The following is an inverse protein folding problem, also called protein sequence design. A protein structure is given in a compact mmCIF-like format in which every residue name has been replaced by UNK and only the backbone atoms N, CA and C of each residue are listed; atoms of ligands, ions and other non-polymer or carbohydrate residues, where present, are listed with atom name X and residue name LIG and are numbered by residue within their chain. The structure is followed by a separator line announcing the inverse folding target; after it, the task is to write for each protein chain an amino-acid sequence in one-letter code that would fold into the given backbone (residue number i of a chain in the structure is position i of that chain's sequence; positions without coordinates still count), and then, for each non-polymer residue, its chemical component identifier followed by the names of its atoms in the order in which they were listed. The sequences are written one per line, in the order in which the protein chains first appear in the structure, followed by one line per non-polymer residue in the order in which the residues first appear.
data_IF_206184060265
#
_entry.id   IF_206184060265
#
_cell.length_a   1.000
_cell.length_b   1.000
_cell.length_c   1.000
_cell.angle_alpha   90.00
_cell.angle_beta   90.00
_cell.angle_gamma   90.00
#
_symmetry.space_group_name_H-M   'P 1'
#
loop_
_entity.id
_entity.type
_entity.pdbx_description
1 polymer ?
#
# COMPACT_ATOMS: atom_id res chain seq x y z
N UNK A 1 -6.08 3.80 12.26
CA UNK A 1 -6.96 3.76 11.17
C UNK A 1 -6.75 5.26 10.68
N UNK A 2 -6.11 5.73 9.91
CA UNK A 2 -6.47 7.43 9.25
C UNK A 2 -7.75 7.32 8.51
N UNK A 3 -8.11 8.96 8.49
CA UNK A 3 -9.46 9.15 7.71
C UNK A 3 -8.48 10.69 6.90
N UNK A 4 -8.82 10.47 5.03
CA UNK A 4 -8.16 11.57 4.68
C UNK A 4 -9.56 11.96 3.53
N UNK A 5 -9.42 12.97 2.60
CA UNK A 5 -10.12 13.10 1.43
C UNK A 5 -10.49 12.43 0.83
N UNK A 6 -11.44 12.32 -0.04
CA UNK A 6 -11.29 11.63 -1.46
C UNK A 6 -11.74 13.12 -3.04
N UNK A 7 -11.26 13.31 -3.89
CA UNK A 7 -11.33 14.41 -4.72
C UNK A 7 -11.18 14.18 -5.65
N UNK A 8 -11.68 15.23 -6.85
CA UNK A 8 -11.32 14.97 -8.34
C UNK A 8 -9.84 14.96 -8.63
N UNK A 9 -9.10 16.39 -7.78
CA UNK A 9 -7.97 17.33 -7.90
C UNK A 9 -7.62 17.33 -6.87
N UNK A 10 -6.23 17.32 -6.75
CA UNK A 10 -5.24 17.71 -5.36
C UNK A 10 -5.82 18.91 -4.69
N UNK A 11 -5.77 20.00 -5.63
CA UNK A 11 -6.04 21.46 -4.70
C UNK A 11 -7.53 21.25 -3.82
N UNK A 12 -8.39 20.70 -4.70
CA UNK A 12 -9.81 19.90 -3.04
C UNK A 12 -9.51 19.25 -2.39
N UNK A 13 -8.25 18.31 -2.35
CA UNK A 13 -7.63 17.83 -1.37
C UNK A 13 -7.62 18.76 0.13
N UNK A 14 -6.31 19.34 -0.37
CA UNK A 14 -5.74 20.24 0.00
C UNK A 14 -6.72 21.22 0.76
N UNK A 15 -7.91 21.84 0.55
CA UNK A 15 -8.56 22.61 0.89
C UNK A 15 -9.43 22.08 1.76
N UNK A 16 -10.17 20.48 1.26
CA UNK A 16 -10.73 19.83 3.07
C UNK A 16 -9.56 19.94 3.62
N UNK A 17 -8.34 19.30 3.68
CA UNK A 17 -7.78 19.43 4.81
C UNK A 17 -7.29 20.26 5.46
N UNK A 18 -7.39 21.99 4.77
CA UNK A 18 -7.43 22.93 5.45
C UNK A 18 -8.42 23.85 6.53
N UNK A 19 -9.65 23.23 5.78
CA UNK A 19 -11.38 23.37 6.31
C UNK A 19 -11.21 22.33 7.85
N UNK A 20 -10.47 21.36 7.75
CA UNK A 20 -10.53 20.47 9.16
C UNK A 20 -9.70 20.55 10.08
N UNK A 21 -7.78 21.37 9.26
CA UNK A 21 -7.16 21.34 10.82
C UNK A 21 -7.22 23.22 10.92
N UNK A 22 -8.50 23.41 11.66
CA UNK A 22 -9.07 24.02 11.85
C UNK A 22 -9.36 24.38 13.75
N UNK A 23 -9.24 25.68 14.04
CA UNK A 23 -9.48 25.70 15.79
C UNK A 23 -10.32 24.80 16.34
N UNK A 24 -11.99 25.53 15.96
CA UNK A 24 -12.70 24.10 15.90
C UNK A 24 -12.71 22.71 16.58
N UNK A 25 -11.88 22.07 15.44
CA UNK A 25 -11.83 20.82 15.21
C UNK A 25 -11.03 20.49 16.32
N UNK A 26 -10.04 21.35 16.43
CA UNK A 26 -9.00 21.14 17.62
C UNK A 26 -9.74 21.05 19.12
N UNK A 27 -10.36 21.72 19.33
CA UNK A 27 -11.58 22.20 20.52
C UNK A 27 -12.12 21.05 20.68
N UNK A 28 -13.32 20.71 19.45
CA UNK A 28 -14.04 19.62 19.63
C UNK A 28 -12.80 17.95 19.93
N UNK A 29 -11.49 17.70 19.40
CA UNK A 29 -11.32 16.34 19.59
C UNK A 29 -9.75 17.30 20.37
N UNK A 30 -9.55 17.56 21.70
CA UNK A 30 -8.24 17.65 22.15
C UNK A 30 -7.01 16.36 22.18
N UNK A 31 -7.27 15.46 21.89
CA UNK A 31 -6.17 14.04 21.49
C UNK A 31 -5.67 14.46 20.21
N UNK A 32 -5.93 15.20 18.98
CA UNK A 32 -5.34 15.64 17.84
C UNK A 32 -4.42 16.72 17.78
N UNK A 33 -3.31 16.51 17.86
CA UNK A 33 -1.97 17.47 17.89
C UNK A 33 -2.39 18.75 17.12
N UNK A 34 -2.74 19.92 17.74
CA UNK A 34 -3.22 21.23 16.93
C UNK A 34 -2.73 21.68 16.05
N UNK A 35 -2.03 21.00 15.00
CA UNK A 35 -1.51 21.68 13.71
C UNK A 35 -1.78 21.97 12.66
N UNK A 36 -2.00 23.27 12.41
CA UNK A 36 -2.70 24.16 11.94
C UNK A 36 -1.94 23.77 9.98
N UNK A 37 -2.95 23.71 8.75
CA UNK A 37 -2.25 23.51 7.64
C UNK A 37 -1.13 24.49 6.94
N UNK A 38 -0.32 23.95 6.94
CA UNK A 38 0.88 24.65 6.39
C UNK A 38 0.98 25.09 4.81
N UNK A 39 0.33 26.41 4.49
CA UNK A 39 -0.27 26.78 3.18
C UNK A 39 1.90 26.83 3.01
N UNK A 40 2.90 27.23 3.16
CA UNK A 40 3.73 27.90 2.53
C UNK A 40 4.94 26.26 2.04
N UNK A 41 4.77 25.62 2.89
CA UNK A 41 5.01 23.94 2.45
C UNK A 41 4.50 23.70 1.48
N UNK A 42 2.91 23.95 1.58
CA UNK A 42 1.96 23.09 -0.11
C UNK A 42 2.27 23.74 -0.97
N UNK A 43 2.80 25.51 -1.17
CA UNK A 43 2.66 26.17 -2.19
C UNK A 43 4.09 26.34 -2.73
N UNK A 44 4.82 25.66 -2.26
CA UNK A 44 6.64 25.74 -2.23
C UNK A 44 6.41 25.04 -3.83
N UNK A 45 7.08 25.78 -4.66
CA UNK A 45 7.81 25.03 -6.01
C UNK A 45 9.23 24.50 -5.68
N UNK A 46 9.59 24.52 -5.22
CA UNK A 46 11.52 24.45 -4.87
C UNK A 46 11.67 22.24 -5.48
N UNK A 47 13.03 22.54 -6.27
CA UNK A 47 13.23 21.20 -6.69
C UNK A 47 13.21 20.35 -5.19
N UNK A 48 12.77 19.02 -5.49
CA UNK A 48 12.47 17.95 -4.14
C UNK A 48 13.43 17.16 -4.52
N UNK A 49 13.47 16.07 -3.64
CA UNK A 49 14.61 14.43 -3.67
C UNK A 49 13.72 14.18 -3.73
N UNK A 50 13.20 13.15 -4.54
CA UNK A 50 11.88 12.31 -4.49
C UNK A 50 12.95 10.77 -4.88
N UNK A 51 12.64 10.09 -3.90
CA UNK A 51 12.92 8.67 -3.39
C UNK A 51 11.95 7.74 -4.51
N UNK A 52 12.36 7.09 -5.50
CA UNK A 52 11.53 5.64 -5.91
C UNK A 52 11.77 4.84 -6.09
N UNK A 53 10.94 3.56 -6.37
CA UNK A 53 11.00 2.47 -6.82
C UNK A 53 9.45 1.81 -7.42
N UNK A 54 10.15 0.94 -8.61
CA UNK A 54 9.45 0.39 -9.49
C UNK A 54 8.97 -0.88 -9.10
N UNK A 55 9.39 -1.38 -8.30
CA UNK A 55 8.67 -2.63 -7.40
C UNK A 55 9.43 -2.75 -5.74
N UNK A 56 7.95 -3.72 -5.19
CA UNK A 56 8.30 -3.95 -3.57
C UNK A 56 9.25 -5.00 -3.38
N UNK A 57 9.20 -5.97 -4.49
CA UNK A 57 9.98 -7.16 -4.52
C UNK A 57 9.04 -8.38 -3.95
N UNK A 58 7.77 -7.89 -3.74
CA UNK A 58 6.65 -8.84 -3.23
C UNK A 58 5.61 -9.00 -4.04
N UNK A 59 4.82 -7.81 -4.64
CA UNK A 59 3.60 -8.06 -5.33
C UNK A 59 4.15 -7.54 -7.08
N UNK A 60 4.21 -8.81 -8.13
CA UNK A 60 4.39 -8.73 -8.66
C UNK A 60 3.47 -7.96 -9.60
N UNK A 61 4.07 -6.44 -10.20
CA UNK A 61 3.14 -5.04 -11.16
C UNK A 61 2.95 -5.27 -11.84
N UNK A 62 1.98 -5.47 -12.55
CA UNK A 62 1.51 -5.48 -14.07
C UNK A 62 1.83 -4.02 -14.59
N UNK A 63 1.83 -4.13 -16.17
CA UNK A 63 3.08 -3.53 -16.69
C UNK A 63 2.65 -2.01 -17.19
N UNK A 64 1.12 -1.61 -16.98
CA UNK A 64 0.61 -0.25 -17.05
C UNK A 64 1.26 0.35 -15.51
N UNK A 65 0.92 -0.49 -14.59
CA UNK A 65 1.63 0.06 -12.94
C UNK A 65 3.25 0.80 -13.38
N UNK A 66 4.20 -0.17 -13.86
CA UNK A 66 5.67 -0.19 -14.34
C UNK A 66 6.03 0.89 -15.04
N UNK A 67 4.81 1.29 -16.06
CA UNK A 67 5.00 2.02 -17.30
C UNK A 67 4.49 3.47 -16.25
N UNK A 68 3.47 3.73 -15.83
CA UNK A 68 2.71 5.16 -14.86
C UNK A 68 4.20 5.51 -13.90
N UNK A 69 4.80 4.68 -13.18
CA UNK A 69 5.92 4.96 -12.14
C UNK A 69 7.06 5.48 -13.39
N UNK A 70 7.12 4.99 -14.01
CA UNK A 70 8.35 4.79 -15.24
C UNK A 70 8.48 6.81 -15.86
N UNK A 71 7.22 6.90 -16.30
CA UNK A 71 7.09 7.79 -17.02
C UNK A 71 6.54 9.27 -16.07
N UNK A 72 5.89 8.97 -15.00
CA UNK A 72 5.93 9.88 -14.32
C UNK A 72 7.38 10.19 -13.37
N UNK A 73 8.45 9.33 -12.91
CA UNK A 73 9.82 9.90 -12.83
C UNK A 73 10.57 10.57 -13.77
N UNK A 74 10.35 10.39 -15.19
CA UNK A 74 10.70 11.17 -16.51
C UNK A 74 10.20 12.28 -16.18
N UNK A 75 9.29 12.60 -16.31
CA UNK A 75 8.73 14.16 -16.18
C UNK A 75 8.81 14.63 -15.07
N UNK A 76 9.18 14.00 -14.17
CA UNK A 76 9.79 14.58 -12.39
C UNK A 76 11.24 15.05 -12.61
N UNK A 77 11.89 13.98 -13.64
CA UNK A 77 13.39 14.89 -13.70
C UNK A 77 13.15 15.93 -14.50
N UNK A 78 12.99 15.38 -15.54
CA UNK A 78 12.51 16.70 -16.28
C UNK A 78 11.95 18.31 -16.40
N UNK A 79 11.15 18.48 -14.95
CA UNK A 79 11.16 19.41 -14.35
C UNK A 79 12.00 19.68 -13.94
N UNK A 80 13.37 19.32 -13.33
CA UNK A 80 14.32 19.77 -12.41
C UNK A 80 14.54 18.85 -10.59
N UNK A 81 13.49 18.00 -10.73
CA UNK A 81 13.81 17.20 -9.59
C UNK A 81 14.43 15.95 -9.26
N UNK A 82 15.47 16.49 -8.12
CA UNK A 82 16.30 14.88 -8.10
C UNK A 82 15.64 13.74 -7.99
N UNK A 83 15.90 12.39 -8.76
CA UNK A 83 15.21 10.95 -8.14
C UNK A 83 16.44 10.31 -7.98
N UNK A 84 16.15 9.60 -6.55
CA UNK A 84 17.16 8.69 -5.94
C UNK A 84 16.43 7.32 -6.02
N UNK A 85 17.13 6.18 -6.47
CA UNK A 85 16.32 4.87 -6.59
C UNK A 85 16.55 4.70 -4.61
N UNK A 86 15.13 4.10 -4.23
CA UNK A 86 15.12 3.69 -3.21
C UNK A 86 14.10 2.47 -3.00
N UNK A 87 15.14 1.93 -1.93
CA UNK A 87 14.85 -0.04 -1.91
C UNK A 87 14.35 0.36 -0.22
N UNK A 88 12.48 0.13 -0.55
CA UNK A 88 12.17 -0.23 1.18
C UNK A 88 12.42 -1.40 1.80
N UNK A 89 13.13 -1.11 3.26
CA UNK A 89 13.62 -2.23 3.72
C UNK A 89 13.10 -3.71 4.14
N UNK A 90 13.50 -4.96 4.06
CA UNK A 90 12.39 -6.36 4.42
C UNK A 90 10.51 -6.05 4.18
N UNK A 91 10.27 -5.90 2.76
CA UNK A 91 9.28 -5.78 2.36
C UNK A 91 8.35 -7.09 2.92
N UNK A 92 8.97 -8.56 2.60
CA UNK A 92 8.03 -10.00 2.99
C UNK A 92 8.13 -9.83 4.88
N UNK A 93 8.65 -9.34 5.25
CA UNK A 93 8.72 -9.63 7.36
C UNK A 93 7.73 -8.59 7.57
N UNK A 94 7.63 -7.39 6.64
CA UNK A 94 6.48 -6.20 6.92
C UNK A 94 4.78 -6.75 6.87
N UNK A 95 4.62 -7.15 5.43
CA UNK A 95 3.71 -7.75 4.98
C UNK A 95 3.38 -8.99 6.29
N UNK A 96 4.09 -10.09 6.52
CA UNK A 96 3.79 -11.25 7.27
C UNK A 96 3.71 -11.16 8.85
N UNK A 97 5.04 -10.63 8.89
CA UNK A 97 5.20 -10.36 10.55
C UNK A 97 4.93 -8.98 11.34
N UNK A 98 4.71 -7.82 10.39
CA UNK A 98 4.31 -6.85 11.04
C UNK A 98 2.51 -6.38 10.93
N UNK A 99 2.30 -6.43 9.79
CA UNK A 99 1.09 -5.98 8.75
C UNK A 99 0.28 -7.09 9.20
N UNK A 100 -0.02 -7.93 8.90
CA UNK A 100 -0.98 -9.22 9.02
C UNK A 100 -1.25 -9.40 10.30
N UNK A 101 -0.18 -9.67 10.95
CA UNK A 101 0.11 -9.99 13.15
C UNK A 101 -0.63 -8.50 13.51
N UNK A 102 -0.73 -7.60 13.19
CA UNK A 102 -1.51 -6.34 13.58
C UNK A 102 -2.98 -6.25 13.44
N UNK A 103 -3.09 -7.04 12.22
CA UNK A 103 -4.40 -7.20 11.64
C UNK A 103 -5.42 -7.73 12.62
N UNK A 104 -4.75 -9.26 12.94
CA UNK A 104 -4.80 -10.45 13.31
C UNK A 104 -4.60 -11.00 14.46
N UNK A 105 -3.93 -9.78 15.25
CA UNK A 105 -3.11 -10.22 16.64
C UNK A 105 -4.19 -11.41 17.76
N UNK A 106 -5.73 -10.86 17.70
CA UNK A 106 -6.09 -12.30 18.51
C UNK A 106 -6.15 -13.19 17.74
N UNK A 107 -6.19 -13.24 16.62
CA UNK A 107 -6.27 -14.72 15.40
C UNK A 107 -7.61 -14.51 14.82
N UNK A 108 -8.13 -13.10 14.41
CA UNK A 108 -9.28 -12.94 13.84
C UNK A 108 -10.28 -12.94 14.49
N UNK A 109 -10.95 -13.26 16.08
CA UNK A 109 -11.34 -13.19 16.61
C UNK A 109 -12.75 -12.29 16.88
N UNK A 110 -12.07 -11.04 16.98
CA UNK A 110 -12.86 -10.11 17.22
C UNK A 110 -13.88 -9.67 15.55
N UNK A 111 -12.69 -9.79 14.76
CA UNK A 111 -13.42 -9.64 13.53
C UNK A 111 -14.51 -11.07 12.98
N UNK A 112 -14.07 -12.41 13.40
CA UNK A 112 -15.24 -13.22 13.34
C UNK A 112 -16.46 -13.14 13.92
N UNK A 113 -16.67 -12.31 15.10
CA UNK A 113 -17.63 -11.93 15.43
C UNK A 113 -18.39 -11.19 15.24
N UNK A 114 -18.17 -10.19 14.54
CA UNK A 114 -18.81 -9.04 12.87
C UNK A 114 -19.44 -9.77 12.13
N UNK A 115 -19.72 -11.19 11.97
CA UNK A 115 -20.15 -11.98 11.12
C UNK A 115 -20.91 -13.17 11.57
N UNK A 116 -21.43 -12.70 13.24
CA UNK A 116 -22.05 -13.79 14.16
C UNK A 116 -23.74 -13.45 13.94
N UNK A 117 -24.26 -14.79 13.33
CA UNK A 117 -25.40 -14.24 12.75
C UNK A 117 -26.22 -13.88 11.63
N UNK A 118 -25.08 -13.38 10.54
CA UNK A 118 -25.08 -12.66 9.66
C UNK A 118 -24.56 -13.22 8.24
N UNK A 119 -24.65 -12.78 6.88
CA UNK A 119 -24.61 -13.43 5.85
C UNK A 119 -23.46 -13.08 5.40
N UNK A 120 -22.48 -13.48 5.07
CA UNK A 120 -20.84 -13.19 4.90
C UNK A 120 -21.03 -13.36 3.22
N UNK A 121 -20.73 -12.52 2.32
CA UNK A 121 -20.20 -12.07 1.31
C UNK A 121 -19.36 -12.75 0.32
N UNK A 122 -20.10 -13.66 -0.91
CA UNK A 122 -19.05 -14.18 -1.64
C UNK A 122 -17.28 -13.90 -1.50
N UNK A 123 -17.24 -12.62 -1.39
CA UNK A 123 -15.38 -11.91 -2.02
C UNK A 123 -14.85 -12.14 -0.85
N UNK A 124 -15.73 -12.42 0.51
CA UNK A 124 -15.27 -12.47 1.55
C UNK A 124 -14.77 -13.98 2.54
N UNK A 125 -15.65 -14.94 1.61
CA UNK A 125 -16.42 -15.99 2.18
C UNK A 125 -14.94 -17.09 2.65
N UNK A 126 -14.22 -17.04 1.56
CA UNK A 126 -12.63 -17.60 1.57
C UNK A 126 -11.73 -17.24 2.80
N UNK A 127 -11.82 -16.45 3.30
CA UNK A 127 -10.95 -15.30 4.18
C UNK A 127 -12.04 -16.25 5.35
N UNK A 128 -12.88 -15.74 5.70
CA UNK A 128 -14.17 -16.12 6.96
C UNK A 128 -13.93 -17.43 7.24
N UNK A 129 -14.29 -18.32 6.33
CA UNK A 129 -13.40 -20.12 6.51
C UNK A 129 -12.72 -20.20 6.94
N UNK A 130 -11.40 -19.50 6.22
CA UNK A 130 -10.01 -19.56 6.29
C UNK A 130 -9.92 -19.30 8.29
N UNK A 131 -10.44 -18.10 8.69
CA UNK A 131 -10.19 -17.54 9.77
C UNK A 131 -10.79 -18.73 10.99
N UNK A 132 -11.88 -19.12 10.45
CA UNK A 132 -12.90 -19.92 11.05
C UNK A 132 -12.36 -21.61 11.39
N UNK A 133 -11.13 -21.83 10.80
CA UNK A 133 -10.81 -23.01 10.86
C UNK A 133 -9.78 -23.35 12.10
N UNK A 134 -9.94 -24.22 12.78
CA UNK A 134 -9.43 -24.84 13.73
C UNK A 134 -7.73 -24.60 13.57
N UNK A 135 -7.22 -24.29 14.72
CA UNK A 135 -5.74 -24.04 15.04
C UNK A 135 -4.83 -25.25 14.50
N UNK A 136 -5.12 -26.57 15.22
CA UNK A 136 -4.85 -27.81 14.81
C UNK A 136 -4.27 -27.94 13.60
N UNK A 137 -5.95 -27.45 12.74
CA UNK A 137 -6.11 -28.12 11.53
C UNK A 137 -5.27 -27.23 10.34
N UNK A 138 -4.93 -26.29 10.96
CA UNK A 138 -3.69 -25.16 10.31
C UNK A 138 -2.47 -25.32 10.50
N UNK A 139 -2.31 -26.00 11.45
CA UNK A 139 -0.64 -26.54 11.83
C UNK A 139 -0.29 -27.81 11.12
N UNK A 140 -1.36 -28.67 11.09
CA UNK A 140 -1.38 -29.97 10.04
C UNK A 140 -1.54 -29.67 8.62
N UNK A 141 -2.12 -28.80 8.31
CA UNK A 141 -2.00 -28.58 6.84
C UNK A 141 -0.35 -27.96 6.79
N UNK A 142 -0.61 -26.46 7.43
CA UNK A 142 1.07 -25.52 7.34
C UNK A 142 2.18 -27.24 7.10
N UNK A 143 2.76 -27.77 8.14
CA UNK A 143 3.50 -29.22 8.02
C UNK A 143 3.10 -29.79 6.57
N UNK A 144 1.93 -30.41 6.44
CA UNK A 144 1.95 -30.97 5.03
C UNK A 144 1.93 -30.12 3.85
N UNK A 145 2.01 -29.00 3.72
CA UNK A 145 2.48 -28.39 2.70
C UNK A 145 3.59 -27.96 2.69
N UNK A 146 4.37 -28.04 3.67
CA UNK A 146 5.69 -27.74 4.00
C UNK A 146 6.73 -28.06 2.79
N UNK A 147 6.45 -29.44 2.35
CA UNK A 147 7.23 -29.96 0.93
C UNK A 147 7.16 -29.37 -0.31
N UNK A 148 5.93 -28.98 -0.47
CA UNK A 148 5.37 -28.15 -1.43
C UNK A 148 6.05 -26.61 -1.95
N UNK A 149 6.64 -26.11 -0.57
CA UNK A 149 7.21 -24.84 -0.39
C UNK A 149 8.31 -24.01 -1.06
N UNK A 150 9.62 -25.30 -1.43
CA UNK A 150 10.02 -24.78 -2.30
C UNK A 150 10.05 -24.89 -3.90
N UNK A 151 8.60 -24.90 -4.37
CA UNK A 151 7.83 -24.80 -5.71
C UNK A 151 7.06 -23.51 -5.51
N UNK A 152 6.07 -23.16 -4.54
CA UNK A 152 5.26 -22.51 -4.29
C UNK A 152 5.58 -21.31 -2.99
N UNK A 153 6.12 -20.66 -3.87
CA UNK A 153 6.80 -19.56 -3.17
C UNK A 153 5.52 -18.44 -2.18
N UNK A 154 5.91 -18.83 -0.50
CA UNK A 154 6.05 -17.82 0.15
C UNK A 154 4.58 -17.05 0.58
N UNK A 155 3.21 -17.79 -0.34
CA UNK A 155 2.22 -16.88 -0.50
C UNK A 155 1.05 -17.59 0.60
N UNK A 156 0.90 -18.94 0.28
CA UNK A 156 -0.07 -20.03 1.04
C UNK A 156 0.72 -19.52 2.86
N UNK A 157 1.83 -19.27 3.24
CA UNK A 157 2.10 -19.12 4.58
C UNK A 157 1.52 -17.83 5.22
N UNK A 158 0.65 -16.45 4.51
CA UNK A 158 0.43 -15.94 5.03
C UNK A 158 -1.01 -15.99 5.70
N UNK A 159 -1.69 -17.15 4.90
CA UNK A 159 -3.45 -17.33 5.70
C UNK A 159 -3.52 -18.39 6.62
N UNK A 160 -2.35 -19.46 6.68
CA UNK A 160 -1.98 -20.54 7.10
C UNK A 160 -1.56 -20.26 8.72
N UNK A 161 -0.41 -19.39 8.43
CA UNK A 161 0.88 -18.96 9.66
C UNK A 161 0.72 -17.50 9.77
N UNK A 162 -0.75 -17.17 9.58
CA UNK A 162 -1.42 -15.85 10.21
C UNK A 162 -0.74 -16.05 12.20
N UNK A 163 0.71 -15.07 12.13
CA UNK A 163 1.54 -15.29 13.25
C UNK A 163 0.51 -14.66 14.81
N UNK A 164 -0.32 -15.24 14.84
CA UNK A 164 -1.38 -14.82 16.52
C UNK A 164 0.03 -13.92 17.09
N UNK A 165 -0.41 -13.08 18.04
CA UNK A 165 -0.12 -12.24 19.43
C UNK A 165 -0.37 -13.67 20.42
N UNK A 166 0.02 -13.95 21.12
CA UNK A 166 -0.49 -15.31 22.26
C UNK A 166 -0.68 -14.98 23.56
N UNK A 167 0.13 -13.71 23.20
CA UNK A 167 0.14 -12.80 25.02
C UNK A 167 0.33 -11.48 24.75
N UNK A 168 0.02 -10.98 26.16
CA UNK A 168 0.09 -9.50 26.13
C UNK A 168 1.51 -9.03 26.01
N UNK A 169 2.41 -9.76 26.11
CA UNK A 169 3.86 -9.77 25.79
C UNK A 169 4.53 -10.03 24.58
N UNK A 170 3.57 -11.26 23.98
CA UNK A 170 3.90 -11.54 22.22
C UNK A 170 3.30 -9.92 21.78
N UNK A 171 2.19 -9.19 22.12
CA UNK A 171 1.77 -8.17 21.69
C UNK A 171 2.24 -6.96 21.92
N UNK A 172 2.59 -6.28 23.15
CA UNK A 172 4.15 -5.66 23.50
C UNK A 172 5.61 -5.66 22.64
N UNK A 173 5.95 -6.83 22.26
CA UNK A 173 7.26 -6.85 21.48
C UNK A 173 6.62 -6.57 20.00
N UNK A 174 5.39 -7.17 19.51
CA UNK A 174 5.49 -6.67 18.46
C UNK A 174 4.63 -5.47 17.77
N UNK A 175 4.15 -4.36 19.01
CA UNK A 175 4.91 -3.04 18.98
C UNK A 175 5.91 -2.75 18.89
N UNK A 176 6.83 -3.28 20.01
CA UNK A 176 7.94 -2.72 19.71
C UNK A 176 8.74 -2.90 18.00
N UNK A 177 8.42 -3.85 17.79
CA UNK A 177 8.97 -4.22 16.24
C UNK A 177 8.52 -3.31 15.02
N UNK A 178 7.16 -3.11 15.36
CA UNK A 178 6.83 -1.58 14.32
C UNK A 178 7.79 -0.54 14.64
N UNK A 179 7.81 -0.07 15.76
CA UNK A 179 8.86 1.15 15.91
C UNK A 179 10.38 0.59 15.72
N UNK A 180 11.04 -0.67 15.69
CA UNK A 180 12.13 -0.26 15.40
C UNK A 180 12.12 -0.58 13.81
N UNK A 181 11.03 -0.97 13.14
CA UNK A 181 10.74 -0.73 11.64
C UNK A 181 10.77 0.82 11.21
N UNK A 182 9.95 1.18 11.69
CA UNK A 182 9.57 2.95 11.82
C UNK A 182 10.81 3.60 11.64
N UNK A 183 11.32 3.30 12.80
CA UNK A 183 12.88 3.81 12.58
C UNK A 183 13.78 3.76 12.39
N UNK A 184 14.38 2.54 11.56
CA UNK A 184 14.71 1.95 10.41
C UNK A 184 14.63 2.30 8.99
N UNK A 185 13.02 2.70 8.29
CA UNK A 185 12.75 3.22 7.74
C UNK A 185 13.08 4.97 7.00
N UNK A 186 13.22 5.79 8.51
CA UNK A 186 13.42 6.79 8.97
C UNK A 186 14.59 7.21 8.43
N UNK A 187 15.44 6.40 9.70
CA UNK A 187 16.53 6.56 9.24
C UNK A 187 17.54 6.18 7.81
N UNK A 188 16.78 5.53 6.63
CA UNK A 188 17.04 4.87 5.57
C UNK A 188 16.64 6.35 4.81
N UNK A 189 15.56 6.61 5.14
CA UNK A 189 14.74 8.12 4.18
C UNK A 189 16.36 9.13 4.54
N UNK A 190 16.55 9.49 5.79
CA UNK A 190 16.98 10.34 5.63
C UNK A 190 18.74 10.38 5.58
N UNK A 191 19.57 9.29 5.45
CA UNK A 191 20.43 8.92 4.93
C UNK A 191 20.61 9.27 3.16
N UNK A 192 19.54 9.58 2.87
CA UNK A 192 19.36 9.00 1.34
C UNK A 192 18.78 10.85 1.11
N UNK A 193 18.88 11.54 2.11
CA UNK A 193 18.02 13.31 1.96
C UNK A 193 17.06 12.99 1.08
N UNK A 194 16.02 12.21 1.55
CA UNK A 194 15.09 12.32 0.73
C UNK A 194 13.93 13.68 0.72
N UNK A 195 12.96 13.99 0.31
CA UNK A 195 11.89 14.72 0.77
C UNK A 195 10.33 13.77 0.67
N UNK A 196 10.54 13.49 -0.45
CA UNK A 196 9.33 12.46 -0.54
C UNK A 196 9.47 11.18 -1.45
N UNK A 197 8.81 10.34 -1.67
CA UNK A 197 8.64 8.62 -2.39
C UNK A 197 7.71 8.56 -3.47
N UNK A 198 8.22 8.35 -4.40
CA UNK A 198 7.11 8.02 -5.94
C UNK A 198 7.17 5.95 -5.41
N UNK A 199 5.93 6.25 -5.59
CA UNK A 199 5.86 4.44 -5.62
C UNK A 199 4.73 3.98 -6.70
N UNK A 200 4.54 2.50 -6.81
CA UNK A 200 3.54 1.90 -7.54
C UNK A 200 1.93 2.25 -6.82
N UNK A 201 0.99 2.11 -7.10
CA UNK A 201 -0.43 1.84 -6.44
C UNK A 201 -1.25 0.69 -7.02
N UNK A 202 -1.26 0.47 -6.20
CA UNK A 202 -2.53 -1.16 -6.93
C UNK A 202 -3.60 -0.63 -8.03
N UNK A 203 -3.74 -1.25 -9.39
CA UNK A 203 -4.11 -0.62 -10.44
C UNK A 203 -4.20 -2.00 -11.69
N UNK A 204 -4.63 -1.51 -12.65
CA UNK A 204 -5.87 -1.08 -12.81
C UNK A 204 -7.40 -1.71 -11.53
N UNK A 205 -8.24 -1.45 -12.13
CA UNK A 205 -9.19 -1.89 -11.15
C UNK A 205 -9.51 -3.55 -10.99
N UNK A 206 -9.39 -3.78 -10.19
CA UNK A 206 -10.21 -5.49 -10.83
C UNK A 206 -11.24 -5.85 -10.71
N UNK A 207 -11.65 -6.70 -11.46
CA UNK A 207 -12.68 -7.86 -11.83
C UNK A 207 -13.30 -8.26 -10.83
N UNK A 208 -14.55 -8.02 -10.69
CA UNK A 208 -15.38 -8.49 -9.57
C UNK A 208 -15.22 -10.17 -9.12
N UNK A 209 -15.07 -10.03 -7.67
CA UNK A 209 -14.85 -11.12 -6.60
C UNK A 209 -13.07 -11.69 -7.11
N UNK A 210 -12.07 -10.66 -7.69
CA UNK A 210 -10.80 -11.15 -7.76
C UNK A 210 -10.27 -10.24 -5.82
N UNK A 211 -10.62 -9.11 -5.99
CA UNK A 211 -9.76 -8.36 -4.85
C UNK A 211 -9.64 -9.42 -3.64
N UNK A 212 -10.52 -10.45 -2.80
CA UNK A 212 -10.62 -10.83 -2.00
C UNK A 212 -9.45 -12.59 -2.26
N UNK A 213 -8.69 -11.98 -3.58
CA UNK A 213 -7.89 -13.87 -4.10
C UNK A 213 -6.53 -13.38 -3.56
N UNK A 214 -6.40 -12.08 -3.87
CA UNK A 214 -5.07 -11.42 -4.23
C UNK A 214 -4.47 -10.41 -2.74
N UNK A 215 -4.62 -11.14 -1.40
CA UNK A 215 -4.48 -10.21 -0.63
C UNK A 215 -2.99 -9.64 -0.61
N UNK A 216 -2.02 -10.39 -1.47
CA UNK A 216 -0.61 -9.53 -2.00
C UNK A 216 -0.82 -8.61 -2.12
N UNK A 217 -1.31 -8.15 -2.51
CA UNK A 217 -1.55 -7.06 -3.95
C UNK A 217 -1.54 -5.57 -3.04
N UNK A 218 -2.21 -6.06 -2.27
CA UNK A 218 -2.28 -4.75 -0.94
C UNK A 218 -0.68 -3.90 -0.33
N UNK A 219 0.14 -4.56 -0.77
CA UNK A 219 2.14 -4.61 0.17
C UNK A 219 2.22 -3.47 -0.24
N UNK A 220 1.69 -2.22 -1.60
CA UNK A 220 2.50 -0.97 -1.39
C UNK A 220 1.63 -0.16 -0.45
N UNK A 221 0.41 -0.25 -0.16
CA UNK A 221 -0.26 0.74 0.55
C UNK A 221 -0.43 0.06 2.29
N UNK A 222 -0.05 -0.45 2.27
CA UNK A 222 0.02 -1.55 3.63
C UNK A 222 1.05 -1.17 4.42
N UNK A 223 2.41 -1.40 3.54
CA UNK A 223 3.54 -0.67 3.95
C UNK A 223 3.15 0.68 4.47
N UNK A 224 2.41 1.04 4.07
CA UNK A 224 2.48 2.86 4.66
C UNK A 224 1.77 2.96 6.03
N UNK A 225 0.95 2.23 6.00
CA UNK A 225 -0.20 1.75 6.92
C UNK A 225 0.69 1.63 8.25
N UNK A 226 1.28 0.53 7.63
CA UNK A 226 2.30 -0.01 9.20
C UNK A 226 3.29 1.35 9.83
N UNK A 227 3.98 2.22 8.55
CA UNK A 227 4.83 3.42 8.90
C UNK A 227 3.89 4.06 9.35
N UNK A 228 2.64 4.49 9.26
CA UNK A 228 1.95 5.80 9.26
C UNK A 228 2.19 6.99 9.21
N UNK A 229 2.86 6.74 7.68
CA UNK A 229 2.96 8.15 7.02
C UNK A 229 2.00 8.70 6.14
N UNK A 230 2.24 9.57 5.93
CA UNK A 230 1.24 9.92 4.83
C UNK A 230 1.33 9.78 3.42
N UNK A 231 0.49 9.40 3.29
CA UNK A 231 0.54 8.46 1.27
C UNK A 231 -1.29 9.35 0.75
N UNK A 232 -0.94 9.45 -0.80
CA UNK A 232 -2.05 9.58 -1.38
C UNK A 232 -1.55 9.64 -3.09
N UNK A 233 -2.82 9.58 -3.60
CA UNK A 233 -2.39 8.86 -4.59
C UNK A 233 -3.05 9.41 -6.05
N UNK A 234 -2.74 9.37 -6.58
CA UNK A 234 -2.89 10.43 -8.24
C UNK A 234 -2.98 9.80 -9.48
N UNK A 235 -4.14 9.59 -10.24
CA UNK A 235 -4.29 9.20 -11.59
C UNK A 235 -3.17 10.03 -12.48
N UNK A 236 -2.22 9.04 -13.63
CA UNK A 236 -1.12 9.57 -14.08
C UNK A 236 -1.26 9.40 -15.86
N UNK A 237 -2.41 8.41 -16.12
CA UNK A 237 -2.60 7.71 -17.31
C UNK A 237 -3.41 6.57 -17.66
N UNK A 238 -3.67 5.86 -18.72
CA UNK A 238 -4.65 4.92 -18.79
C UNK A 238 -3.95 3.63 -19.14
N UNK A 239 -4.71 2.70 -19.13
CA UNK A 239 -4.17 1.41 -19.72
C UNK A 239 -4.28 1.10 -20.95
N UNK A 240 -3.16 1.19 -21.82
CA UNK A 240 -3.24 0.88 -23.23
C UNK A 240 -3.22 -0.23 -23.90
N UNK A 241 -3.30 -0.96 -24.89
CA UNK A 241 -3.46 -1.72 -25.40
C UNK A 241 -1.70 -2.73 -25.77
N UNK A 242 -0.92 -1.76 -25.07
CA UNK A 242 0.22 -2.29 -25.28
C UNK A 242 0.48 -2.90 -23.82
N UNK A 243 -0.05 -2.36 -22.95
CA UNK A 243 -0.09 -3.24 -21.71
C UNK A 243 -0.95 -3.79 -21.83
N UNK A 244 -1.97 -4.05 -21.95
CA UNK A 244 -2.40 -5.51 -22.41
C UNK A 244 -1.71 -6.75 -22.86
N UNK A 245 -1.40 -6.50 -24.22
CA UNK A 245 -0.44 -7.23 -24.70
C UNK A 245 0.74 -7.97 -24.15
N UNK A 246 1.53 -7.21 -23.48
CA UNK A 246 2.50 -7.07 -22.36
C UNK A 246 2.47 -8.29 -21.04
N UNK A 247 1.01 -7.74 -20.44
CA UNK A 247 0.31 -8.62 -19.72
C UNK A 247 0.29 -9.75 -19.67
N UNK A 248 -0.29 -10.36 -21.63
CA UNK A 248 -0.45 -11.49 -21.74
C UNK A 248 0.99 -12.42 -21.23
N UNK A 249 1.95 -11.77 -21.70
CA UNK A 249 3.26 -12.53 -22.20
C UNK A 249 3.66 -12.28 -20.33
N UNK A 250 3.27 -11.28 -19.30
CA UNK A 250 3.18 -11.23 -18.14
C UNK A 250 4.04 -12.75 -17.27
N UNK A 251 5.18 -13.13 -17.28
CA UNK A 251 5.30 -14.08 -16.15
C UNK A 251 5.85 -13.49 -14.75
N UNK A 252 5.22 -13.29 -13.62
CA UNK A 252 5.74 -12.90 -12.41
C UNK A 252 6.92 -13.33 -11.60
N UNK A 253 7.38 -13.24 -10.60
CA UNK A 253 8.92 -13.63 -10.30
C UNK A 253 8.35 -15.44 -10.07
N UNK A 254 7.48 -16.16 -10.00
CA UNK A 254 7.59 -17.13 -9.93
C UNK A 254 6.61 -18.22 -10.97
N UNK A 255 6.06 -17.66 -11.64
CA UNK A 255 5.16 -19.09 -12.39
C UNK A 255 3.89 -19.57 -11.91
N UNK A 256 3.62 -18.59 -11.08
CA UNK A 256 2.78 -18.89 -9.46
C UNK A 256 1.18 -19.24 -10.13
N UNK A 257 0.29 -20.12 -10.06
CA UNK A 257 -0.78 -20.29 -9.88
C UNK A 257 -1.46 -18.58 -9.71
N UNK A 258 -0.99 -17.65 -8.63
CA UNK A 258 -1.25 -16.32 -8.40
C UNK A 258 -1.00 -15.14 -9.29
N UNK A 259 0.02 -15.85 -10.80
CA UNK A 259 0.27 -14.56 -11.43
C UNK A 259 -1.04 -14.73 -12.47
N UNK A 260 -1.33 -15.61 -13.01
CA UNK A 260 -2.63 -16.53 -13.49
C UNK A 260 -3.88 -15.55 -13.16
N UNK A 261 -4.21 -15.57 -11.41
CA UNK A 261 -5.01 -15.05 -10.67
C UNK A 261 -4.77 -13.54 -10.67
N UNK A 262 -3.59 -12.89 -11.02
CA UNK A 262 -3.31 -11.54 -11.20
C UNK A 262 -3.39 -11.34 -12.50
N UNK A 263 -3.19 -11.85 -13.85
CA UNK A 263 -3.51 -11.44 -14.55
C UNK A 263 -5.42 -11.87 -15.24
N UNK A 264 -6.05 -12.34 -14.86
CA UNK A 264 -7.59 -12.98 -14.82
C UNK A 264 -8.38 -11.30 -14.08
N UNK A 265 -7.30 -10.78 -13.00
CA UNK A 265 -8.00 -10.03 -11.87
C UNK A 265 -7.53 -8.78 -13.00
N UNK A 266 -6.54 -8.76 -13.54
CA UNK A 266 -6.83 -7.19 -14.03
C UNK A 266 -6.61 -7.01 -16.16
N UNK A 267 -7.16 -8.31 -16.82
CA UNK A 267 -7.55 -8.23 -17.94
C UNK A 267 -8.84 -7.45 -18.73
N UNK A 268 -9.02 -6.82 -19.73
CA UNK A 268 -9.67 -6.39 -20.02
C UNK A 268 -10.11 -4.97 -19.50
N UNK A 269 -8.85 -4.20 -18.95
CA UNK A 269 -8.75 -2.51 -18.69
C UNK A 269 -8.48 -1.72 -19.26
N UNK A 270 -8.14 -1.86 -20.96
CA UNK A 270 -7.76 -0.53 -21.66
C UNK A 270 -9.03 0.24 -21.58
N UNK A 271 -8.11 1.80 -21.20
CA UNK A 271 -8.62 2.67 -21.10
C UNK A 271 -9.32 3.07 -19.51
N UNK A 272 -9.09 1.96 -18.44
CA UNK A 272 -9.20 2.47 -17.23
C UNK A 272 -8.45 3.11 -16.84
N UNK A 273 -8.20 3.63 -15.79
CA UNK A 273 -7.17 4.86 -14.68
C UNK A 273 -6.42 4.03 -14.25
N UNK A 274 -4.93 4.89 -14.36
CA UNK A 274 -3.77 4.03 -13.87
C UNK A 274 -2.69 5.21 -12.82
N UNK A 275 -2.89 4.70 -11.65
CA UNK A 275 -2.30 6.01 -10.37
C UNK A 275 -0.97 5.69 -10.02
N UNK A 276 -0.32 6.33 -9.68
CA UNK A 276 0.74 6.45 -8.70
C UNK A 276 0.31 6.61 -7.36
N UNK A 277 1.72 6.23 -5.85
CA UNK A 277 1.47 6.90 -4.63
C UNK A 277 2.30 7.54 -4.49
N UNK A 278 1.99 8.73 -3.66
CA UNK A 278 2.73 9.86 -3.55
C UNK A 278 3.18 10.07 -1.71
N UNK A 279 4.28 9.56 -1.32
CA UNK A 279 4.42 9.80 0.45
C UNK A 279 5.69 10.32 0.83
N UNK A 280 4.82 10.93 2.22
CA UNK A 280 6.11 12.31 2.85
C UNK A 280 5.99 11.63 3.93
N UNK A 281 6.98 12.07 5.06
CA UNK A 281 7.21 11.79 6.57
C UNK A 281 6.27 11.98 7.04
N UNK A 282 5.46 11.13 8.67
CA UNK A 282 5.13 11.57 9.51
C UNK A 282 4.82 12.88 9.44
N UNK A 283 3.32 13.50 9.75
CA UNK A 283 3.23 14.79 10.09
C UNK A 283 4.04 16.31 8.88
N UNK A 284 3.72 15.85 7.47
CA UNK A 284 4.06 16.43 6.50
C UNK A 284 2.80 16.26 5.54
N UNK A 285 1.71 16.34 5.73
CA UNK A 285 0.80 16.19 4.88
C UNK A 285 0.05 16.90 3.46
N UNK A 286 0.78 18.62 4.04
CA UNK A 286 0.86 19.49 3.47
C UNK A 286 2.54 18.92 1.91
N UNK A 287 3.31 18.57 2.38
CA UNK A 287 4.60 18.21 1.31
C UNK A 287 3.83 17.30 0.61
N UNK A 288 3.24 16.54 1.24
CA UNK A 288 2.71 15.22 0.67
C UNK A 288 1.85 15.25 -0.32
N UNK A 289 1.01 16.12 -0.26
CA UNK A 289 0.14 17.09 -1.50
C UNK A 289 0.80 17.99 -2.35
N UNK A 290 1.84 18.60 -1.34
CA UNK A 290 2.52 19.24 -2.96
C UNK A 290 3.49 18.46 -3.67
N UNK A 291 3.46 17.16 -3.35
CA UNK A 291 4.29 16.44 -4.38
C UNK A 291 3.58 15.72 -5.10
N UNK A 292 2.36 15.45 -4.61
CA UNK A 292 0.70 15.17 -5.31
C UNK A 292 0.11 15.97 -6.27
N UNK A 293 0.21 17.24 -6.29
CA UNK A 293 0.29 18.53 -6.71
C UNK A 293 1.34 18.45 -8.27
N UNK A 294 2.67 18.42 -8.03
CA UNK A 294 3.44 18.12 -8.45
C UNK A 294 3.20 17.09 -9.91
N UNK A 295 3.03 15.65 -9.44
CA UNK A 295 2.63 14.83 -10.06
C UNK A 295 1.20 14.67 -11.19
N UNK A 296 0.05 15.60 -10.48
CA UNK A 296 -1.07 15.95 -11.18
C UNK A 296 -0.69 16.93 -11.85
N UNK A 297 0.02 17.90 -12.28
CA UNK A 297 0.53 18.97 -13.29
C UNK A 297 1.12 18.40 -13.98
N UNK A 298 2.37 17.76 -13.85
CA UNK A 298 3.23 17.16 -14.79
C UNK A 298 2.51 15.96 -16.02
N UNK A 299 1.32 14.78 -15.33
CA UNK A 299 0.57 14.07 -16.07
C UNK A 299 -0.70 14.62 -16.77
N UNK A 300 -1.06 15.88 -16.90
CA UNK A 300 -2.14 16.75 -17.75
C UNK A 300 -1.12 17.34 -18.69
N UNK A 301 0.21 18.12 -18.71
CA UNK A 301 0.79 18.16 -19.61
C UNK A 301 1.55 17.86 -21.01
N UNK A 302 0.88 16.50 -21.16
CA UNK A 302 1.52 15.08 -22.05
C UNK A 302 -0.04 14.97 -22.61
#
# INVERSE_FOLDING_TARGET
CAVGPMARDVDSLALCMKALLCQEMFQLDPTVPPIPFDEETYSSSSPLRVGYYDTDGYFPLPPCMRRAVKETRRALQAAGHQLVLFSPPRIPYVMTELFLKTFFADGGRAWLDVFTGDIVDPGLKVQVNSFKMPRLVKKLLALLLKPLQFLLLLKLKDVAVISTCRSVKEMWNHHHQIQVYRSQFISRWKELQLDVVLCPVLGPAFTTGYPGKLLTAISSTMLYNVLNFPAGVVPVSTVTEADEEELKLYQGCCDDPWDRTLKQAVSGAVGMPVAVQCVALPWQEELCLRFMKEVETLSRDR
#
